data_IF_405961818205
#
_entry.id   IF_405961818205
#
_cell.length_a   1.000
_cell.length_b   1.000
_cell.length_c   1.000
_cell.angle_alpha   90.00
_cell.angle_beta   90.00
_cell.angle_gamma   90.00
#
_symmetry.space_group_name_H-M   'P 1'
#
loop_
_entity.id
_entity.type
_entity.pdbx_description
1 polymer ?
#
# COMPACT_ATOMS: atom_id res chain seq x y z
N UNK A 1 2.74 4.36 -39.50
CA UNK A 1 3.26 5.21 -39.10
C UNK A 1 2.97 6.57 -38.53
N UNK A 2 2.26 6.88 -39.81
CA UNK A 2 1.32 8.51 -39.84
C UNK A 2 0.11 8.40 -39.18
N UNK A 3 -0.76 6.64 -38.80
CA UNK A 3 -1.68 7.42 -38.05
C UNK A 3 -1.13 7.20 -36.33
N UNK A 4 0.22 6.62 -36.32
CA UNK A 4 0.40 6.90 -34.84
C UNK A 4 0.83 8.41 -34.25
N UNK A 5 1.06 8.79 -35.35
CA UNK A 5 2.12 10.07 -35.32
C UNK A 5 0.93 11.62 -35.01
N UNK A 6 -0.57 11.13 -35.55
CA UNK A 6 -2.17 11.51 -35.50
C UNK A 6 -2.36 11.59 -34.41
N UNK A 7 -2.35 10.09 -33.94
CA UNK A 7 -3.29 10.26 -32.51
C UNK A 7 -2.34 11.12 -31.26
N UNK A 8 -0.99 10.86 -31.23
CA UNK A 8 -0.35 11.39 -31.03
C UNK A 8 -0.47 13.19 -30.74
N UNK A 9 -0.25 13.33 -31.88
CA UNK A 9 -1.26 15.03 -32.13
C UNK A 9 -2.44 15.52 -31.34
N UNK A 10 -3.36 14.43 -31.53
CA UNK A 10 -4.76 14.49 -30.88
C UNK A 10 -4.68 14.61 -29.36
N UNK A 11 -3.66 13.39 -29.14
CA UNK A 11 -3.69 13.11 -27.48
C UNK A 11 -3.29 14.33 -26.76
N UNK A 12 -2.20 15.10 -27.34
CA UNK A 12 -1.81 16.40 -26.39
C UNK A 12 -2.05 17.74 -27.08
N UNK A 13 -2.43 17.44 -28.28
CA UNK A 13 -2.98 19.06 -28.55
C UNK A 13 -4.40 19.56 -28.88
N UNK A 14 -5.62 18.51 -28.66
CA UNK A 14 -6.84 18.38 -28.54
C UNK A 14 -7.16 18.70 -27.08
N UNK A 15 -7.77 19.40 -27.01
CA UNK A 15 -8.64 19.31 -25.26
C UNK A 15 -9.21 18.33 -24.95
N UNK A 16 -10.20 17.66 -26.38
CA UNK A 16 -10.56 16.34 -25.98
C UNK A 16 -9.65 15.50 -25.06
N UNK A 17 -8.48 14.94 -26.29
CA UNK A 17 -7.47 14.24 -25.72
C UNK A 17 -6.79 14.58 -24.55
N UNK A 18 -6.07 15.51 -24.37
CA UNK A 18 -6.09 15.82 -22.73
C UNK A 18 -6.51 15.35 -21.63
N UNK A 19 -8.21 15.52 -21.80
CA UNK A 19 -9.28 15.52 -20.87
C UNK A 19 -9.08 13.73 -20.63
N UNK A 20 -8.96 12.95 -21.93
CA UNK A 20 -8.91 11.35 -22.06
C UNK A 20 -7.95 11.03 -21.22
N UNK A 21 -6.34 11.37 -21.51
CA UNK A 21 -5.28 11.17 -20.63
C UNK A 21 -5.23 11.11 -19.71
N UNK A 22 -6.08 12.38 -18.96
CA UNK A 22 -6.03 12.61 -17.90
C UNK A 22 -6.85 11.96 -16.80
N UNK A 23 -7.91 11.17 -17.62
CA UNK A 23 -9.02 10.46 -16.90
C UNK A 23 -8.60 8.64 -17.56
N UNK A 24 -7.49 8.28 -18.69
CA UNK A 24 -7.35 7.52 -18.27
C UNK A 24 -6.04 7.25 -17.66
N UNK A 25 -5.33 8.64 -17.13
CA UNK A 25 -4.13 7.69 -15.96
C UNK A 25 -4.65 7.79 -14.94
N UNK A 26 -5.79 8.53 -14.44
CA UNK A 26 -6.23 8.18 -13.22
C UNK A 26 -6.76 6.58 -13.25
N UNK A 27 -7.69 6.65 -13.77
CA UNK A 27 -8.21 4.99 -13.73
C UNK A 27 -6.94 4.33 -13.91
N UNK A 28 -6.01 4.26 -14.32
CA UNK A 28 -4.96 3.24 -14.13
C UNK A 28 -3.91 3.43 -12.98
N UNK A 29 -4.31 4.78 -12.35
CA UNK A 29 -3.45 4.72 -10.98
C UNK A 29 -4.53 4.34 -10.01
N UNK A 30 -6.07 3.95 -10.19
CA UNK A 30 -6.54 3.13 -9.68
C UNK A 30 -6.87 2.10 -9.39
N UNK A 31 -6.55 1.39 -10.96
CA UNK A 31 -6.01 0.16 -11.26
C UNK A 31 -5.27 -0.56 -10.13
N UNK A 32 -3.32 0.42 -10.30
CA UNK A 32 -2.71 -0.44 -9.40
C UNK A 32 -2.62 -0.15 -7.83
N UNK A 33 -3.65 0.91 -7.49
CA UNK A 33 -4.18 1.14 -6.43
C UNK A 33 -4.51 0.16 -5.34
N UNK A 34 -5.56 -0.40 -6.59
CA UNK A 34 -6.85 -1.36 -5.98
C UNK A 34 -6.04 -2.72 -6.04
N UNK A 35 -4.65 -3.20 -7.22
CA UNK A 35 -3.72 -4.29 -7.06
C UNK A 35 -3.01 -4.16 -5.49
N UNK A 36 -2.20 -2.83 -5.33
CA UNK A 36 -1.91 -3.12 -4.14
C UNK A 36 -2.34 -3.13 -3.05
N UNK A 37 -3.68 -2.59 -2.79
CA UNK A 37 -4.55 -3.15 -1.97
C UNK A 37 -4.77 -4.44 -1.27
N UNK A 38 -4.90 -4.97 -2.43
CA UNK A 38 -5.02 -6.65 -3.13
C UNK A 38 -3.96 -7.58 -2.52
N UNK A 39 -3.05 -7.03 -2.65
CA UNK A 39 -1.52 -7.59 -2.51
C UNK A 39 -1.29 -7.10 -0.92
N UNK A 40 -1.08 -6.06 -0.43
CA UNK A 40 -1.09 -5.89 1.03
C UNK A 40 -2.73 -7.15 1.95
N UNK A 41 -3.46 -6.43 1.48
CA UNK A 41 -4.61 -7.76 2.27
C UNK A 41 -3.76 -8.88 2.73
N UNK A 42 -3.48 -9.62 1.78
CA UNK A 42 -2.98 -11.31 1.67
C UNK A 42 -1.40 -11.05 3.10
N UNK A 43 -0.71 -9.93 2.51
CA UNK A 43 0.41 -9.97 3.50
C UNK A 43 0.23 -9.53 4.82
N UNK A 44 -1.03 -8.75 4.89
CA UNK A 44 -1.56 -8.40 6.53
C UNK A 44 -2.78 -9.21 7.02
N UNK A 45 -2.98 -10.38 5.88
CA UNK A 45 -4.09 -11.23 6.58
C UNK A 45 -3.78 -11.65 7.72
N UNK A 46 -4.60 -11.05 8.88
CA UNK A 46 -4.55 -11.33 10.15
C UNK A 46 -4.00 -12.79 10.46
N UNK A 47 -2.13 -13.02 10.33
CA UNK A 47 -2.05 -14.16 10.77
C UNK A 47 -2.46 -14.36 12.72
N UNK A 48 -2.82 -15.33 12.67
CA UNK A 48 -2.78 -15.59 14.40
C UNK A 48 -1.53 -16.07 14.88
N UNK A 49 -1.29 -15.21 15.32
CA UNK A 49 0.36 -14.95 16.55
C UNK A 49 0.68 -16.87 16.56
N UNK A 50 1.83 -16.94 15.53
CA UNK A 50 2.33 -18.70 15.21
C UNK A 50 3.13 -18.18 16.78
N UNK A 51 3.75 -19.46 16.95
CA UNK A 51 4.43 -19.98 18.10
C UNK A 51 6.11 -19.28 18.11
N UNK A 52 5.99 -18.98 17.17
CA UNK A 52 7.28 -18.14 16.47
C UNK A 52 7.59 -16.77 16.27
N UNK A 53 6.14 -16.00 16.77
CA UNK A 53 6.09 -14.35 16.94
C UNK A 53 7.23 -14.20 18.36
N UNK A 54 7.95 -13.04 17.45
CA UNK A 54 8.51 -12.43 18.81
C UNK A 54 7.97 -11.75 19.97
N UNK A 55 7.50 -12.18 20.97
CA UNK A 55 7.43 -11.86 22.39
C UNK A 55 8.04 -11.10 22.43
N UNK A 56 8.09 -10.10 22.82
CA UNK A 56 9.05 -9.28 23.77
C UNK A 56 8.65 -8.78 24.92
N UNK A 57 7.65 -9.33 25.80
CA UNK A 57 7.02 -9.90 26.89
C UNK A 57 7.14 -10.86 27.46
N UNK A 58 7.30 -12.32 26.84
CA UNK A 58 6.93 -13.65 27.53
C UNK A 58 8.78 -14.45 27.72
N UNK A 59 9.46 -13.58 27.44
CA UNK A 59 10.76 -14.00 28.01
C UNK A 59 11.43 -12.98 29.08
N UNK A 60 10.48 -12.18 29.74
CA UNK A 60 11.02 -11.44 30.65
C UNK A 60 9.79 -10.53 31.60
N UNK A 61 9.42 -11.99 32.37
CA UNK A 61 8.14 -12.09 33.43
C UNK A 61 9.40 -11.35 34.83
N UNK A 62 10.33 -10.84 34.58
CA UNK A 62 10.98 -10.35 36.07
C UNK A 62 11.86 -8.87 36.01
N UNK A 63 11.20 -7.93 34.54
CA UNK A 63 12.15 -6.84 34.68
C UNK A 63 11.28 -5.70 35.43
N UNK A 64 10.06 -5.91 35.25
CA UNK A 64 9.07 -4.67 35.75
C UNK A 64 8.29 -4.73 37.12
N UNK A 65 8.28 -6.09 37.50
CA UNK A 65 7.62 -5.93 39.04
C UNK A 65 9.13 -5.93 40.31
N UNK A 66 10.56 -5.55 39.63
CA UNK A 66 11.53 -4.88 40.52
C UNK A 66 11.39 -3.80 41.13
N UNK A 67 10.70 -2.54 39.82
CA UNK A 67 10.63 -0.98 40.15
C UNK A 67 9.53 -0.59 41.09
N UNK A 68 8.20 -1.69 41.15
CA UNK A 68 7.30 -1.41 41.65
C UNK A 68 7.21 -1.56 43.28
N UNK A 69 8.48 -2.64 43.73
CA UNK A 69 8.77 -3.17 45.30
C UNK A 69 9.20 -2.18 45.90
N UNK A 70 10.18 -0.57 45.45
CA UNK A 70 10.71 0.04 45.98
C UNK A 70 9.71 1.24 46.60
N UNK A 71 8.63 0.92 46.21
CA UNK A 71 7.74 2.33 46.67
C UNK A 71 6.85 1.75 47.30
N UNK A 72 6.96 1.05 48.29
CA UNK A 72 6.47 0.82 49.78
C UNK A 72 6.86 1.16 50.97
#
# INVERSE_FOLDING_TARGET
MEAILDAFSWLFNDRTGVLVLIAGGIVVFLIIAFVLERRTRKHYFNHEKSEDDWDLFDDEESGWSEFDDDNK
#
